data_IF_512949369798
#
_entry.id   IF_512949369798
#
_cell.length_a   1.000
_cell.length_b   1.000
_cell.length_c   1.000
_cell.angle_alpha   90.00
_cell.angle_beta   90.00
_cell.angle_gamma   90.00
#
_symmetry.space_group_name_H-M   'P 1'
#
loop_
_entity.id
_entity.type
_entity.pdbx_description
1 polymer ?
#
# COMPACT_ATOMS: atom_id res chain seq x y z
N UNK A 1 76.88 22.60 14.69
CA UNK A 1 77.01 21.65 15.19
C UNK A 1 76.54 21.21 17.08
N UNK A 2 75.63 21.64 17.48
CA UNK A 2 74.90 20.86 18.42
C UNK A 2 75.17 20.32 19.63
N UNK A 3 74.88 20.54 20.95
CA UNK A 3 73.36 20.48 20.83
C UNK A 3 73.32 20.78 23.04
N UNK A 4 71.91 21.97 22.51
CA UNK A 4 71.05 22.45 23.72
C UNK A 4 71.45 21.42 24.98
N UNK A 5 71.56 21.15 26.34
CA UNK A 5 70.36 21.29 27.53
C UNK A 5 70.04 22.27 28.45
N UNK A 6 68.88 22.59 28.07
CA UNK A 6 67.88 23.82 29.06
C UNK A 6 67.95 23.54 30.74
N UNK A 7 68.22 23.61 31.13
CA UNK A 7 67.67 23.26 32.79
C UNK A 7 66.51 24.08 32.78
N UNK A 8 65.46 22.83 33.21
CA UNK A 8 63.90 23.23 33.00
C UNK A 8 64.03 23.13 34.97
N UNK A 9 63.74 24.62 35.00
CA UNK A 9 63.35 24.61 36.39
C UNK A 9 62.29 23.60 37.13
N UNK A 10 62.67 23.13 38.19
CA UNK A 10 61.96 22.57 39.09
C UNK A 10 60.51 23.78 39.87
N UNK A 11 59.72 23.76 39.14
CA UNK A 11 58.46 24.58 40.45
C UNK A 11 57.39 23.07 40.28
N UNK A 12 57.81 23.40 42.29
CA UNK A 12 56.90 22.44 42.97
C UNK A 12 55.46 22.96 42.96
N UNK A 13 54.06 22.57 42.58
CA UNK A 13 53.31 22.90 42.71
C UNK A 13 52.30 21.57 43.60
N UNK A 14 51.80 21.69 44.82
CA UNK A 14 51.29 20.99 45.46
C UNK A 14 50.12 19.44 45.54
N UNK A 15 50.63 18.70 46.21
CA UNK A 15 49.53 17.35 46.34
C UNK A 15 48.32 17.65 46.30
N UNK A 16 47.55 17.07 45.91
CA UNK A 16 46.50 16.52 46.15
C UNK A 16 45.47 15.13 45.27
N UNK A 17 45.69 14.08 46.06
CA UNK A 17 45.13 13.06 45.64
C UNK A 17 44.57 12.98 43.64
N UNK A 18 45.22 11.80 43.39
CA UNK A 18 44.79 10.84 42.57
C UNK A 18 43.76 10.10 42.26
N UNK A 19 41.91 11.01 42.10
CA UNK A 19 41.15 10.05 42.21
C UNK A 19 41.10 9.52 40.96
N UNK A 20 41.02 8.39 41.60
CA UNK A 20 40.98 7.14 40.34
C UNK A 20 39.89 6.95 40.20
N UNK A 21 38.68 7.63 40.39
CA UNK A 21 37.55 8.02 39.87
C UNK A 21 37.25 8.76 38.44
N UNK A 22 37.81 9.37 37.89
CA UNK A 22 37.92 10.31 37.02
C UNK A 22 38.41 9.98 36.05
N UNK A 23 39.32 8.69 35.92
CA UNK A 23 40.05 7.40 35.16
C UNK A 23 38.62 6.51 35.01
N UNK A 24 38.70 5.95 35.94
CA UNK A 24 36.98 5.40 35.88
C UNK A 24 35.39 5.57 35.02
N UNK A 25 35.55 6.81 35.24
CA UNK A 25 34.72 7.56 34.43
C UNK A 25 34.84 7.58 32.92
N UNK A 26 35.84 7.94 32.38
CA UNK A 26 36.04 8.29 31.20
C UNK A 26 36.21 6.39 30.26
N UNK A 27 36.22 5.83 30.73
CA UNK A 27 36.45 4.33 30.70
C UNK A 27 34.67 3.59 30.21
N UNK A 28 33.99 4.19 31.14
CA UNK A 28 32.61 4.10 31.27
C UNK A 28 31.83 5.19 30.42
N UNK A 29 32.28 5.90 30.17
CA UNK A 29 31.41 6.64 28.81
C UNK A 29 32.52 6.18 27.06
N UNK A 30 33.10 5.45 27.84
CA UNK A 30 33.86 4.81 26.08
C UNK A 30 33.06 3.66 25.88
N UNK A 31 33.09 2.90 26.93
CA UNK A 31 32.07 1.74 26.39
C UNK A 31 30.34 2.07 26.24
N UNK A 32 30.03 2.74 27.37
CA UNK A 32 28.46 3.51 26.34
C UNK A 32 28.69 4.04 25.47
N UNK A 33 29.50 4.95 24.71
CA UNK A 33 30.10 4.90 23.43
C UNK A 33 29.67 4.41 22.02
N UNK A 34 30.52 2.89 22.92
CA UNK A 34 30.78 1.82 21.80
C UNK A 34 29.30 0.68 21.81
N UNK A 35 28.47 0.63 22.77
CA UNK A 35 27.25 0.33 22.98
C UNK A 35 26.35 1.01 21.85
N UNK A 36 26.40 1.94 21.33
CA UNK A 36 25.35 2.64 20.21
C UNK A 36 26.01 1.85 19.01
N UNK A 37 26.84 1.17 19.09
CA UNK A 37 27.20 0.56 17.25
C UNK A 37 26.24 -0.88 17.29
N UNK A 38 26.20 -1.30 18.09
CA UNK A 38 24.97 -2.62 17.79
C UNK A 38 23.87 -2.80 18.08
N UNK A 39 22.68 -1.13 18.20
CA UNK A 39 21.74 -1.41 17.82
C UNK A 39 21.27 -0.67 16.86
N UNK A 40 21.34 -0.83 15.77
CA UNK A 40 20.41 -1.42 14.43
C UNK A 40 20.94 -2.26 13.08
N UNK A 41 20.68 -3.48 13.08
CA UNK A 41 20.87 -4.54 11.67
C UNK A 41 19.09 -4.65 12.12
N UNK A 42 17.89 -3.70 11.83
CA UNK A 42 16.72 -4.18 11.63
C UNK A 42 16.80 -4.05 10.32
N UNK A 43 15.65 -4.97 9.82
CA UNK A 43 15.60 -5.69 8.74
C UNK A 43 14.50 -4.91 8.09
N UNK A 44 15.36 -3.79 7.13
CA UNK A 44 13.84 -2.85 6.75
C UNK A 44 13.67 -3.67 5.27
N UNK A 45 12.74 -4.28 5.48
CA UNK A 45 12.77 -4.90 3.91
C UNK A 45 11.64 -3.95 3.66
N UNK A 46 11.65 -2.89 3.03
CA UNK A 46 10.74 -2.23 2.00
C UNK A 46 10.79 -3.03 0.86
N UNK A 47 9.32 -3.72 1.02
CA UNK A 47 8.76 -4.45 0.14
C UNK A 47 8.18 -2.89 -0.34
N UNK A 48 8.39 -2.16 -1.45
CA UNK A 48 8.31 -1.54 -2.56
C UNK A 48 6.45 -1.61 -2.73
N UNK A 49 5.56 -1.49 -2.04
CA UNK A 49 3.94 -1.89 -2.75
C UNK A 49 4.59 -0.97 -3.97
N UNK A 50 4.83 -1.72 -5.23
CA UNK A 50 4.17 -0.56 -6.63
C UNK A 50 2.83 -0.23 -5.96
N UNK A 51 2.23 0.84 -5.45
CA UNK A 51 0.76 1.53 -5.86
C UNK A 51 1.23 2.53 -6.78
N UNK A 52 1.00 1.29 -8.03
CA UNK A 52 0.17 1.20 -9.23
C UNK A 52 -1.33 1.41 -8.70
N UNK A 53 -1.78 2.10 -8.92
CA UNK A 53 -3.46 2.57 -8.47
C UNK A 53 -3.71 0.84 -9.16
N UNK A 54 -3.91 0.32 -7.92
CA UNK A 54 -4.77 -1.06 -8.12
C UNK A 54 -5.69 -1.15 -8.39
N UNK A 55 -6.53 -0.78 -9.78
CA UNK A 55 -7.67 -0.65 -10.06
C UNK A 55 -8.60 -1.35 -9.78
N UNK A 56 -9.63 -1.33 -8.89
CA UNK A 56 -10.44 -2.69 -8.17
C UNK A 56 -11.50 -2.24 -9.62
N UNK A 57 -11.54 -3.34 -9.96
CA UNK A 57 -13.01 -3.44 -10.98
C UNK A 57 -13.89 -3.94 -10.16
N UNK A 58 -15.16 -3.48 -10.59
CA UNK A 58 -16.20 -3.55 -9.72
C UNK A 58 -17.43 -3.61 -10.73
N UNK A 59 -18.50 -4.38 -10.79
CA UNK A 59 -19.41 -4.69 -11.54
C UNK A 59 -20.83 -5.32 -10.57
N UNK A 60 -21.42 -4.36 -10.67
CA UNK A 60 -23.01 -4.81 -9.95
C UNK A 60 -24.35 -4.27 -10.49
N UNK A 61 -25.35 -5.33 -10.43
CA UNK A 61 -25.88 -5.10 -11.93
C UNK A 61 -27.50 -5.54 -10.76
N UNK A 62 -28.32 -4.27 -11.55
CA UNK A 62 -29.64 -4.44 -10.35
C UNK A 62 -30.63 -4.42 -10.97
N UNK A 63 -31.93 -5.31 -10.91
CA UNK A 63 -32.10 -6.29 -10.54
C UNK A 63 -31.21 -7.34 -10.48
N UNK A 64 -31.09 -8.45 -9.36
CA UNK A 64 -29.77 -9.37 -9.50
C UNK A 64 -31.05 -10.46 -10.00
N UNK A 65 -32.68 -10.53 -9.96
CA UNK A 65 -33.27 -11.50 -9.98
C UNK A 65 -34.66 -10.40 -10.66
N UNK A 66 -34.98 -11.11 -11.62
CA UNK A 66 -36.30 -10.60 -12.57
C UNK A 66 -37.47 -11.37 -12.48
N UNK A 67 -38.29 -10.92 -11.72
CA UNK A 67 -39.74 -12.18 -12.36
C UNK A 67 -40.47 -11.29 -13.32
N UNK A 68 -40.98 -12.17 -13.84
CA UNK A 68 -41.77 -11.46 -15.23
C UNK A 68 -43.22 -11.95 -15.05
N UNK A 69 -43.43 -12.64 -13.96
CA UNK A 69 -44.82 -12.81 -13.99
C UNK A 69 -45.62 -14.11 -14.97
N UNK A 70 -46.92 -13.62 -14.89
CA UNK A 70 -47.66 -14.12 -15.67
C UNK A 70 -47.40 -13.98 -17.24
N UNK A 71 -47.04 -14.25 -18.07
CA UNK A 71 -46.79 -14.28 -19.40
C UNK A 71 -47.61 -15.22 -20.16
N UNK A 72 -48.44 -14.65 -20.73
CA UNK A 72 -49.65 -15.32 -21.91
C UNK A 72 -48.61 -15.71 -22.32
N UNK A 73 -49.29 -17.21 -23.38
CA UNK A 73 -48.68 -18.07 -24.59
C UNK A 73 -49.00 -17.13 -25.70
N UNK A 74 -47.54 -16.79 -26.52
CA UNK A 74 -47.77 -15.66 -27.82
C UNK A 74 -47.45 -13.99 -27.79
N UNK A 75 -47.20 -13.74 -26.27
CA UNK A 75 -47.00 -12.46 -25.72
C UNK A 75 -45.46 -12.63 -25.08
N UNK A 76 -44.79 -11.35 -25.34
CA UNK A 76 -43.69 -11.05 -24.89
C UNK A 76 -43.80 -10.43 -23.34
N UNK A 77 -42.68 -10.10 -22.34
CA UNK A 77 -42.73 -9.21 -21.55
C UNK A 77 -41.07 -8.90 -21.45
N UNK A 78 -41.01 -7.75 -21.09
CA UNK A 78 -39.65 -7.14 -21.29
C UNK A 78 -39.44 -6.14 -20.12
N UNK A 79 -38.40 -6.61 -19.25
CA UNK A 79 -38.02 -6.18 -18.28
C UNK A 79 -36.67 -5.46 -17.80
N UNK A 80 -35.89 -4.45 -17.72
CA UNK A 80 -34.73 -3.39 -17.79
C UNK A 80 -34.43 -3.90 -16.21
N UNK A 81 -33.18 -4.83 -17.22
CA UNK A 81 -31.75 -4.44 -16.34
C UNK A 81 -30.83 -3.88 -16.25
N UNK A 82 -30.33 -3.12 -15.07
CA UNK A 82 -29.27 -2.22 -14.92
C UNK A 82 -27.90 -2.44 -14.63
N UNK A 83 -27.01 -2.52 -15.13
CA UNK A 83 -25.63 -2.85 -14.96
C UNK A 83 -24.84 -0.97 -14.52
N UNK A 84 -23.70 -1.81 -13.30
CA UNK A 84 -22.73 -0.28 -12.84
C UNK A 84 -21.62 -1.04 -12.54
N UNK A 85 -20.91 0.05 -12.82
CA UNK A 85 -19.25 0.67 -12.83
C UNK A 85 -19.33 0.73 -11.63
N UNK A 86 -19.08 -0.10 -9.90
CA UNK A 86 -18.83 0.53 -9.11
C UNK A 86 -17.28 0.71 -8.35
N UNK A 87 -16.46 0.20 -9.98
CA UNK A 87 -15.23 0.39 -9.15
C UNK A 87 -14.30 1.45 -9.91
N UNK A 88 -13.39 1.85 -9.80
CA UNK A 88 -12.26 2.86 -10.19
C UNK A 88 -11.72 3.06 -11.61
N UNK A 89 -11.86 1.43 -12.19
CA UNK A 89 -11.24 1.38 -13.47
C UNK A 89 -12.50 0.80 -14.51
N UNK A 90 -11.74 1.54 -15.76
CA UNK A 90 -12.89 1.52 -17.04
C UNK A 90 -13.18 -0.24 -17.35
N UNK A 91 -14.27 -0.67 -17.16
CA UNK A 91 -14.64 -2.15 -17.40
C UNK A 91 -15.17 -1.88 -18.76
N UNK A 92 -14.59 -3.25 -19.67
CA UNK A 92 -15.20 -3.75 -20.89
C UNK A 92 -16.18 -4.98 -20.65
N UNK A 93 -17.43 -4.65 -21.01
CA UNK A 93 -18.31 -6.07 -21.15
C UNK A 93 -18.19 -6.48 -22.81
N UNK A 94 -17.48 -7.54 -22.90
CA UNK A 94 -17.23 -8.25 -24.09
C UNK A 94 -18.56 -8.78 -24.48
N UNK A 95 -19.17 -10.10 -23.48
CA UNK A 95 -20.56 -10.31 -23.92
C UNK A 95 -21.32 -10.32 -22.86
N UNK A 96 -23.04 -10.25 -23.19
CA UNK A 96 -23.75 -10.60 -22.51
C UNK A 96 -24.95 -11.54 -23.04
N UNK A 97 -25.34 -12.44 -22.58
CA UNK A 97 -26.88 -13.89 -22.90
C UNK A 97 -27.28 -13.85 -21.63
N UNK A 98 -28.52 -14.27 -22.34
CA UNK A 98 -29.62 -15.36 -21.26
C UNK A 98 -29.64 -17.16 -21.90
N UNK A 99 -29.42 -17.31 -20.89
CA UNK A 99 -29.90 -18.91 -21.43
C UNK A 99 -31.20 -19.49 -20.38
N UNK A 100 -31.76 -19.94 -21.83
CA UNK A 100 -33.61 -20.95 -21.31
C UNK A 100 -33.85 -20.27 -22.54
N UNK A 101 -35.35 -21.40 -23.06
CA UNK A 101 -35.90 -21.11 -24.02
C UNK A 101 -36.87 -20.22 -23.76
N UNK A 102 -37.32 -19.08 -24.62
CA UNK A 102 -37.96 -18.06 -24.26
C UNK A 102 -37.13 -16.67 -24.02
N UNK A 103 -35.68 -16.33 -23.48
CA UNK A 103 -35.26 -15.79 -22.96
C UNK A 103 -34.41 -15.11 -24.14
N UNK A 104 -34.34 -14.01 -23.95
CA UNK A 104 -33.30 -13.18 -25.15
C UNK A 104 -33.13 -11.87 -24.19
N UNK A 105 -31.98 -11.12 -24.40
CA UNK A 105 -31.35 -10.20 -24.24
C UNK A 105 -31.05 -8.73 -25.50
N UNK A 106 -31.18 -7.75 -25.22
CA UNK A 106 -31.69 -6.77 -26.36
C UNK A 106 -30.98 -5.25 -25.53
N UNK A 107 -30.30 -4.19 -26.30
CA UNK A 107 -30.71 -3.09 -26.01
C UNK A 107 -29.15 -2.64 -25.69
N UNK A 108 -27.78 -4.46 -25.68
CA UNK A 108 -26.91 -3.84 -25.46
C UNK A 108 -25.66 -4.23 -27.05
N UNK A 109 -25.08 -3.36 -27.48
CA UNK A 109 -24.08 -3.37 -28.05
C UNK A 109 -22.20 -3.64 -27.49
N UNK A 110 -21.87 -4.96 -28.13
CA UNK A 110 -21.12 -5.81 -27.51
C UNK A 110 -19.57 -4.88 -28.56
N UNK A 111 -18.33 -4.67 -27.98
CA UNK A 111 -18.06 -4.58 -26.87
C UNK A 111 -18.16 -3.19 -26.26
N UNK A 112 -18.76 -3.19 -24.65
CA UNK A 112 -19.18 -1.32 -24.28
C UNK A 112 -18.11 -1.42 -23.46
N UNK A 113 -17.55 -0.38 -23.18
CA UNK A 113 -16.78 -0.11 -22.00
C UNK A 113 -17.45 0.65 -21.18
N UNK A 114 -17.62 0.40 -19.90
CA UNK A 114 -18.02 1.46 -19.15
C UNK A 114 -16.86 2.07 -18.21
N UNK A 115 -17.00 3.26 -18.06
CA UNK A 115 -16.11 4.26 -17.11
C UNK A 115 -16.51 4.23 -16.15
N UNK A 116 -16.02 4.62 -14.65
CA UNK A 116 -15.99 4.39 -13.13
C UNK A 116 -17.20 4.99 -12.88
N UNK A 117 -18.03 4.64 -12.05
CA UNK A 117 -18.90 5.67 -11.97
C UNK A 117 -20.76 5.50 -13.18
N UNK A 118 -20.26 4.94 -14.18
CA UNK A 118 -20.75 5.21 -15.29
C UNK A 118 -21.63 3.38 -15.24
N UNK A 119 -23.48 3.87 -15.87
CA UNK A 119 -24.51 2.96 -15.75
C UNK A 119 -24.88 2.29 -17.23
N UNK A 120 -25.43 1.26 -17.58
CA UNK A 120 -25.61 0.75 -18.87
C UNK A 120 -26.78 -0.49 -18.46
N UNK A 121 -27.82 -0.23 -19.18
CA UNK A 121 -28.83 -1.09 -19.31
C UNK A 121 -29.06 -1.77 -20.80
N UNK A 122 -30.27 -3.27 -19.91
CA UNK A 122 -30.75 -3.88 -20.93
C UNK A 122 -32.04 -4.58 -20.76
N UNK A 123 -32.36 -5.06 -21.58
CA UNK A 123 -33.83 -5.51 -21.92
C UNK A 123 -34.14 -6.91 -22.46
#
# INVERSE_FOLDING_TARGET
MNILKHNYAQRQVPDNCRDNNFLRASSLLLILALFSWFSVSGCGGVAGKNTTPQGNGQLSARPASVAFGNVTVGSSSTQAVSFSNTGNVNLTVSLGGATGPGFSISGLTFPLTLPPGQSSAFN
#
